data_IF_494858694604
#
_entry.id   IF_494858694604
#
_cell.length_a   1.000
_cell.length_b   1.000
_cell.length_c   1.000
_cell.angle_alpha   90.00
_cell.angle_beta   90.00
_cell.angle_gamma   90.00
#
_symmetry.space_group_name_H-M   'P 1'
#
loop_
_entity.id
_entity.type
_entity.pdbx_description
1 polymer ?
#
# COMPACT_ATOMS: atom_id res chain seq x y z
N UNK A 1 -0.41 8.41 30.86
CA UNK A 1 0.02 7.63 29.63
C UNK A 1 -0.98 7.34 28.58
N UNK A 2 -1.12 8.45 27.50
CA UNK A 2 -1.58 7.37 26.10
C UNK A 2 -1.22 5.90 26.19
N UNK A 3 -2.28 4.79 25.55
CA UNK A 3 -1.92 3.63 25.34
C UNK A 3 -0.81 3.66 23.69
N UNK A 4 -0.31 2.77 23.83
CA UNK A 4 0.43 2.55 22.55
C UNK A 4 0.19 1.48 22.56
N UNK A 5 0.48 0.48 21.01
CA UNK A 5 0.38 -0.57 20.41
C UNK A 5 2.14 -0.99 19.63
N UNK A 6 2.20 -2.18 20.17
CA UNK A 6 3.16 -2.39 18.95
C UNK A 6 3.24 -2.01 17.37
N UNK A 7 2.29 -2.08 16.82
CA UNK A 7 1.76 -2.15 15.41
C UNK A 7 0.94 -1.10 14.95
N UNK A 8 0.80 -0.33 13.92
CA UNK A 8 0.50 0.92 13.49
C UNK A 8 -0.34 0.13 12.25
N UNK A 9 -1.31 -0.45 12.33
CA UNK A 9 -1.88 -1.20 11.20
C UNK A 9 -3.49 -0.94 11.36
N UNK A 10 -4.50 -0.59 10.43
CA UNK A 10 -6.23 -1.03 11.06
C UNK A 10 -6.44 -1.71 10.22
N UNK A 11 -8.22 -2.23 10.35
CA UNK A 11 -8.58 -2.79 9.42
C UNK A 11 -9.18 -1.75 8.67
N UNK A 12 -8.89 -1.56 7.10
CA UNK A 12 -9.61 -0.47 6.44
C UNK A 12 -10.88 -1.43 6.00
N UNK A 13 -11.82 -0.35 5.39
CA UNK A 13 -13.24 -1.20 5.17
C UNK A 13 -12.86 -0.65 3.44
N UNK A 14 -13.17 -1.09 2.19
CA UNK A 14 -13.09 -0.86 0.82
C UNK A 14 -11.82 -1.55 0.45
N UNK A 15 -11.43 -0.66 -0.94
CA UNK A 15 -10.06 -0.77 -1.49
C UNK A 15 -8.82 -0.91 -0.55
N UNK A 16 -8.59 -0.28 0.31
CA UNK A 16 -7.65 0.33 1.23
C UNK A 16 -7.79 -1.57 2.14
N UNK A 17 -8.40 -1.93 1.96
CA UNK A 17 -8.49 -3.30 3.33
C UNK A 17 -7.29 -4.56 2.05
N UNK A 18 -7.90 -4.36 0.57
CA UNK A 18 -7.18 -5.40 -0.25
C UNK A 18 -5.53 -5.07 -0.22
N UNK A 19 -5.48 -3.53 -0.35
CA UNK A 19 -4.35 -2.90 -0.34
C UNK A 19 -2.99 -3.87 0.79
N UNK A 20 -3.72 -3.80 1.87
CA UNK A 20 -3.06 -4.10 2.88
C UNK A 20 -2.96 -5.38 3.39
N UNK A 21 -3.49 -6.11 3.20
CA UNK A 21 -4.13 -7.48 3.66
C UNK A 21 -3.13 -8.62 2.15
N UNK A 22 -3.43 -7.86 1.16
CA UNK A 22 -3.16 -8.91 0.08
C UNK A 22 -1.62 -9.57 -0.10
N UNK A 23 -0.44 -8.54 0.23
CA UNK A 23 0.92 -8.94 0.59
C UNK A 23 0.95 -9.99 1.69
N UNK A 24 0.31 -10.42 2.74
CA UNK A 24 0.32 -11.23 3.54
C UNK A 24 -0.01 -12.92 3.30
N UNK A 25 -1.30 -12.60 2.30
CA UNK A 25 -2.15 -13.29 1.72
C UNK A 25 -1.06 -14.61 1.06
N UNK A 26 -0.26 -13.85 -0.36
CA UNK A 26 0.15 -13.70 -1.20
C UNK A 26 1.77 -14.18 -0.37
N UNK A 27 2.48 -13.52 0.74
CA UNK A 27 3.65 -13.85 1.44
C UNK A 27 2.81 -15.74 2.03
N UNK A 28 1.92 -15.95 2.35
CA UNK A 28 1.55 -17.13 2.73
C UNK A 28 1.28 -17.95 2.04
N UNK A 29 1.40 -18.50 0.09
CA UNK A 29 1.13 -19.06 -0.99
C UNK A 29 -0.49 -18.95 -0.94
N UNK A 30 -1.64 -18.08 -0.48
CA UNK A 30 -2.54 -17.93 -0.71
C UNK A 30 -3.23 -16.88 -2.04
N UNK A 31 -4.27 -16.80 -2.17
CA UNK A 31 -4.46 -15.59 -3.10
C UNK A 31 -5.62 -15.22 -3.15
N UNK A 32 -6.62 -14.41 -4.19
CA UNK A 32 -7.47 -13.63 -4.21
C UNK A 32 -8.20 -13.97 -4.73
N UNK A 33 -8.26 -14.54 -6.25
CA UNK A 33 -8.99 -14.49 -7.37
C UNK A 33 -8.29 -15.74 -8.13
N UNK A 34 -8.82 -16.77 -9.03
CA UNK A 34 -8.01 -17.57 -9.84
C UNK A 34 -6.85 -17.38 -11.16
N UNK A 35 -6.29 -17.39 -11.76
CA UNK A 35 -5.05 -17.04 -12.84
C UNK A 35 -6.01 -16.04 -13.54
N UNK A 36 -7.13 -16.74 -14.03
CA UNK A 36 -8.09 -16.28 -15.06
C UNK A 36 -9.04 -15.10 -14.90
N UNK A 37 -9.21 -14.61 -13.32
CA UNK A 37 -9.99 -13.46 -12.92
C UNK A 37 -11.03 -13.87 -12.58
N UNK A 38 -11.47 -14.57 -12.89
CA UNK A 38 -12.87 -15.24 -12.87
C UNK A 38 -13.39 -15.69 -11.90
N UNK A 39 -13.09 -16.50 -11.15
CA UNK A 39 -13.42 -17.15 -9.80
C UNK A 39 -12.32 -16.79 -8.61
N UNK A 40 -13.41 -16.27 -7.75
CA UNK A 40 -13.02 -16.13 -5.98
C UNK A 40 -13.29 -16.78 -5.03
N UNK A 41 -14.51 -18.22 -5.20
CA UNK A 41 -14.14 -19.29 -4.22
C UNK A 41 -13.30 -20.16 -4.40
N UNK A 42 -13.05 -20.55 -3.66
CA UNK A 42 -11.56 -21.48 -2.99
C UNK A 42 -10.51 -20.78 -3.30
N UNK A 43 -10.39 -19.64 -4.01
CA UNK A 43 -8.90 -18.77 -3.85
C UNK A 43 -9.32 -17.78 -2.14
N UNK A 44 -10.31 -16.60 -2.15
CA UNK A 44 -10.29 -15.58 -1.63
C UNK A 44 -10.54 -16.53 0.01
N UNK A 45 -11.02 -17.60 0.28
CA UNK A 45 -12.11 -18.47 0.90
C UNK A 45 -10.79 -20.14 1.61
N UNK A 46 -10.00 -19.85 0.41
CA UNK A 46 -8.80 -20.56 0.94
C UNK A 46 -8.69 -20.86 2.46
N UNK A 47 -8.24 -21.88 2.94
CA UNK A 47 -7.34 -22.44 4.33
C UNK A 47 -6.27 -21.41 4.28
N UNK A 48 -5.55 -21.31 2.98
CA UNK A 48 -4.45 -20.21 3.37
C UNK A 48 -4.31 -18.68 3.94
N UNK A 49 -5.36 -18.29 3.29
CA UNK A 49 -6.25 -17.29 3.68
C UNK A 49 -6.94 -16.68 4.78
N UNK A 50 -7.34 -17.88 5.60
CA UNK A 50 -8.17 -18.27 6.70
C UNK A 50 -6.88 -17.93 7.36
N UNK A 51 -5.74 -19.07 7.74
CA UNK A 51 -4.54 -18.67 8.30
C UNK A 51 -4.33 -17.27 8.60
N UNK A 52 -3.85 -16.38 7.79
CA UNK A 52 -3.32 -14.69 7.57
C UNK A 52 -4.70 -14.12 8.75
N UNK A 53 -5.80 -14.46 8.64
CA UNK A 53 -6.79 -13.93 8.82
C UNK A 53 -6.84 -14.39 10.39
N UNK A 54 -6.36 -15.99 11.16
CA UNK A 54 -6.46 -15.86 12.35
C UNK A 54 -5.14 -15.21 12.79
N UNK A 55 -4.10 -15.06 12.09
CA UNK A 55 -2.68 -14.54 12.94
C UNK A 55 -3.19 -13.23 12.77
N UNK A 56 -3.41 -12.51 11.92
CA UNK A 56 -4.43 -10.76 12.42
C UNK A 56 -5.19 -10.59 13.91
N UNK A 57 -6.17 -11.97 13.22
CA UNK A 57 -6.68 -11.78 14.99
C UNK A 57 -6.37 -12.32 16.33
N UNK A 58 -4.91 -13.10 16.49
CA UNK A 58 -4.36 -13.10 17.34
C UNK A 58 -3.67 -11.57 17.52
N UNK A 59 -2.71 -11.22 16.57
CA UNK A 59 -2.36 -9.73 16.80
C UNK A 59 -3.10 -9.37 17.76
N UNK A 60 -4.81 -8.97 17.19
CA UNK A 60 -5.33 -7.69 18.36
C UNK A 60 -5.88 -8.01 19.53
N UNK A 61 -5.66 -9.70 19.50
CA UNK A 61 -6.03 -10.54 21.30
C UNK A 61 -5.12 -10.03 21.89
N UNK A 62 -3.93 -10.44 21.31
CA UNK A 62 -2.68 -9.91 22.17
C UNK A 62 -1.74 -8.59 22.70
N UNK A 63 -3.19 -7.57 21.98
CA UNK A 63 -3.10 -5.88 21.68
C UNK A 63 -1.53 -5.61 20.96
N UNK A 64 -0.94 -6.15 20.38
CA UNK A 64 -0.37 -6.07 19.25
C UNK A 64 -0.44 -4.80 18.39
N UNK A 65 -2.22 -5.21 18.59
CA UNK A 65 -2.58 -3.88 17.01
C UNK A 65 -3.70 -3.27 17.72
N UNK A 66 -4.62 -2.38 17.56
CA UNK A 66 -5.71 -2.23 17.84
C UNK A 66 -6.34 -2.25 16.86
N UNK A 67 -7.55 -2.59 16.98
CA UNK A 67 -9.47 -3.24 16.29
C UNK A 67 -9.36 -1.55 15.14
N UNK A 68 -9.15 -0.48 16.21
CA UNK A 68 -9.41 1.26 15.43
C UNK A 68 -8.83 1.86 15.20
N UNK A 69 -9.04 2.66 14.31
CA UNK A 69 -7.46 3.65 14.27
C UNK A 69 -7.11 4.15 15.50
N UNK A 70 -6.12 5.32 15.26
CA UNK A 70 -5.25 5.79 16.36
C UNK A 70 -5.28 6.70 15.92
N UNK A 71 -4.64 7.75 15.71
CA UNK A 71 -4.45 9.23 15.39
C UNK A 71 -2.93 9.08 15.63
N UNK A 72 -2.29 9.39 14.66
CA UNK A 72 -0.97 9.28 14.80
C UNK A 72 -0.18 8.32 15.84
N UNK A 73 -0.68 7.43 15.54
CA UNK A 73 -0.05 6.43 16.51
C UNK A 73 1.55 6.00 16.25
N UNK A 74 2.15 5.91 15.02
CA UNK A 74 3.08 5.87 14.98
C UNK A 74 4.02 6.82 14.77
N UNK A 75 3.65 8.30 14.19
CA UNK A 75 4.40 9.42 14.62
C UNK A 75 4.67 10.49 15.65
N UNK A 76 3.90 9.81 17.17
CA UNK A 76 3.56 9.94 17.92
C UNK A 76 4.81 9.19 19.10
N UNK A 77 5.45 8.25 18.69
CA UNK A 77 6.12 7.14 19.21
C UNK A 77 5.86 6.05 20.25
N UNK A 78 4.20 5.55 19.63
CA UNK A 78 3.49 5.28 20.57
C UNK A 78 3.05 3.23 19.94
N UNK A 79 3.75 3.78 18.29
CA UNK A 79 4.43 2.51 17.69
C UNK A 79 5.26 2.04 17.26
N UNK A 80 5.96 1.09 17.08
CA UNK A 80 7.42 0.66 17.06
C UNK A 80 7.80 0.50 14.99
N UNK A 81 6.14 -0.21 14.30
CA UNK A 81 6.43 -0.57 13.17
C UNK A 81 4.59 0.31 12.82
N UNK A 82 5.12 0.76 11.13
CA UNK A 82 3.66 1.53 10.79
C UNK A 82 3.67 0.63 9.27
N UNK A 83 2.53 0.09 8.73
CA UNK A 83 2.34 -0.80 7.42
C UNK A 83 1.43 0.36 6.17
N UNK A 84 2.04 0.73 5.79
CA UNK A 84 1.60 2.19 5.07
C UNK A 84 2.03 2.15 3.68
N UNK A 85 1.65 2.79 2.78
CA UNK A 85 2.34 3.12 1.06
C UNK A 85 3.13 3.66 1.54
N UNK A 86 4.07 3.80 0.09
CA UNK A 86 5.17 4.76 0.03
C UNK A 86 4.92 6.33 0.19
N UNK A 87 3.77 7.11 -0.55
CA UNK A 87 3.18 8.38 -0.13
C UNK A 87 3.53 8.95 2.04
N UNK A 88 3.12 8.05 2.73
CA UNK A 88 3.77 8.41 4.11
C UNK A 88 4.94 8.74 4.48
N UNK A 89 5.74 7.96 3.51
CA UNK A 89 7.63 8.69 4.12
C UNK A 89 7.95 9.79 3.91
N UNK A 90 7.08 10.62 2.93
CA UNK A 90 7.39 11.82 2.82
C UNK A 90 6.49 13.09 3.87
N UNK A 91 5.35 12.16 3.83
CA UNK A 91 4.39 12.63 5.04
C UNK A 91 4.77 12.70 5.99
N UNK A 92 5.57 12.14 6.48
CA UNK A 92 6.35 11.83 7.64
C UNK A 92 7.67 12.34 7.78
N UNK A 93 8.54 12.88 6.75
CA UNK A 93 9.49 13.69 6.53
C UNK A 93 9.28 15.21 6.87
N UNK A 94 8.28 15.50 6.29
CA UNK A 94 7.65 16.74 5.90
C UNK A 94 7.24 17.72 7.51
N UNK A 95 6.36 16.38 7.94
CA UNK A 95 5.49 16.71 9.29
C UNK A 95 5.32 16.64 10.23
N UNK A 96 6.85 15.27 10.65
CA UNK A 96 7.37 14.46 11.90
C UNK A 96 8.84 14.72 11.94
N UNK A 97 9.50 15.74 11.83
CA UNK A 97 10.77 15.58 11.75
C UNK A 97 11.80 14.94 12.42
N UNK A 98 11.65 14.77 13.99
CA UNK A 98 11.27 14.37 15.04
C UNK A 98 11.62 12.40 15.04
N UNK A 99 10.67 12.24 14.03
CA UNK A 99 10.80 10.82 13.82
C UNK A 99 12.09 10.02 13.07
N UNK A 100 12.50 9.60 13.71
CA UNK A 100 13.69 9.03 13.23
C UNK A 100 13.30 7.50 12.26
N UNK A 101 12.95 7.36 10.79
CA UNK A 101 11.92 6.49 10.09
C UNK A 101 13.11 5.67 9.32
N UNK A 102 13.00 4.18 9.55
CA UNK A 102 13.07 3.61 8.43
C UNK A 102 12.84 2.54 7.94
N UNK A 103 12.89 2.41 6.47
CA UNK A 103 11.57 1.62 5.87
C UNK A 103 12.52 -0.01 5.54
N UNK A 104 11.45 -0.98 5.28
CA UNK A 104 12.06 -2.46 4.98
C UNK A 104 10.35 -2.91 4.04
N UNK A 105 11.22 -3.39 3.73
CA UNK A 105 10.17 -4.66 2.83
C UNK A 105 9.37 -5.48 3.84
N UNK A 106 7.85 -6.01 3.29
CA UNK A 106 6.69 -6.78 4.38
C UNK A 106 7.20 -7.63 4.37
N UNK A 107 7.02 -8.27 6.18
CA UNK A 107 7.45 -8.95 6.83
C UNK A 107 7.10 -10.40 6.37
N UNK A 108 7.75 -11.23 6.46
CA UNK A 108 7.32 -12.63 6.14
C UNK A 108 7.63 -13.67 7.01
N UNK A 109 6.76 -14.80 7.15
CA UNK A 109 6.78 -16.10 8.45
C UNK A 109 8.92 -16.58 8.37
N UNK A 110 9.44 -16.75 9.37
CA UNK A 110 10.47 -17.32 9.34
C UNK A 110 11.03 -18.66 8.54
N UNK A 111 9.93 -19.47 7.78
CA UNK A 111 9.74 -20.70 7.58
C UNK A 111 9.84 -20.05 5.92
N UNK A 112 9.54 -19.10 5.69
CA UNK A 112 9.17 -18.82 4.26
C UNK A 112 10.73 -18.71 3.21
N UNK A 113 10.30 -19.28 2.24
CA UNK A 113 11.06 -19.13 1.47
C UNK A 113 10.71 -18.94 -0.23
N UNK A 114 9.65 -18.28 -0.23
CA UNK A 114 9.05 -17.70 -1.53
C UNK A 114 9.64 -16.49 -1.49
N UNK A 115 8.71 -15.83 -2.83
CA UNK A 115 9.44 -14.05 -3.06
C UNK A 115 8.86 -13.59 -1.64
N UNK A 116 8.76 -12.24 -1.38
CA UNK A 116 8.42 -11.54 -0.73
C UNK A 116 7.32 -10.51 -1.62
N UNK A 117 5.99 -10.15 -1.83
CA UNK A 117 4.76 -9.24 -2.48
C UNK A 117 4.54 -8.15 -1.53
N UNK A 118 4.79 -7.07 -2.93
CA UNK A 118 4.28 -5.81 -2.22
C UNK A 118 3.24 -5.16 -2.94
N UNK A 119 1.81 -4.65 -3.01
CA UNK A 119 1.10 -4.27 -3.85
C UNK A 119 1.62 -3.13 -4.26
N UNK A 120 0.97 -3.54 -6.34
CA UNK A 120 1.30 -2.27 -7.06
C UNK A 120 0.56 -1.45 -6.97
N UNK A 121 -0.62 -0.73 -6.75
CA UNK A 121 -1.62 -0.26 -6.58
C UNK A 121 -1.23 1.53 -7.31
N UNK A 122 -1.96 1.99 -8.14
CA UNK A 122 -1.58 3.92 -8.87
C UNK A 122 -3.46 4.60 -9.42
N UNK A 123 -2.91 5.37 -9.33
CA UNK A 123 -4.08 6.47 -10.15
C UNK A 123 -4.14 6.50 -11.76
N UNK A 124 -4.65 5.68 -12.52
CA UNK A 124 -5.47 5.90 -13.61
C UNK A 124 -5.68 7.21 -14.45
N UNK A 125 -5.53 8.04 -15.30
CA UNK A 125 -5.73 9.36 -16.00
C UNK A 125 -6.82 8.51 -17.12
N UNK A 126 -8.17 8.60 -17.23
CA UNK A 126 -9.14 8.72 -18.46
C UNK A 126 -9.60 10.06 -19.07
N UNK A 127 -10.16 9.48 -20.19
CA UNK A 127 -11.03 10.29 -20.93
C UNK A 127 -11.97 9.73 -20.72
N UNK A 128 -13.70 10.67 -20.58
CA UNK A 128 -14.70 10.61 -20.21
C UNK A 128 -15.41 10.33 -22.18
N UNK A 129 -15.85 8.94 -22.42
CA UNK A 129 -16.59 8.97 -23.25
C UNK A 129 -17.66 10.02 -23.57
N UNK A 130 -17.84 10.67 -22.63
CA UNK A 130 -19.44 12.11 -22.83
C UNK A 130 -18.60 13.58 -23.15
N UNK A 131 -16.78 13.14 -23.42
CA UNK A 131 -16.49 14.81 -23.74
C UNK A 131 -17.09 14.96 -25.40
N UNK A 132 -17.13 16.26 -25.47
CA UNK A 132 -17.24 17.04 -26.64
C UNK A 132 -15.41 17.19 -27.57
N UNK A 133 -14.50 17.08 -26.48
CA UNK A 133 -13.37 17.19 -27.17
C UNK A 133 -12.50 15.99 -26.38
N UNK A 134 -12.65 14.91 -27.78
CA UNK A 134 -12.02 13.69 -27.49
C UNK A 134 -10.21 13.91 -27.55
N UNK A 135 -9.98 14.66 -28.71
CA UNK A 135 -8.49 14.78 -29.19
C UNK A 135 -7.91 15.53 -27.97
N UNK A 136 -8.38 16.63 -27.28
CA UNK A 136 -7.89 17.32 -26.16
C UNK A 136 -7.73 16.99 -24.90
N UNK A 137 -8.89 15.90 -24.49
CA UNK A 137 -8.76 15.06 -23.68
C UNK A 137 -7.70 13.92 -23.77
N UNK A 138 -7.45 13.20 -24.46
CA UNK A 138 -6.36 12.07 -25.01
C UNK A 138 -4.71 12.72 -24.62
N UNK A 139 -4.61 13.89 -25.42
CA UNK A 139 -3.98 14.96 -25.03
C UNK A 139 -3.29 14.98 -24.00
N UNK A 140 -4.24 15.68 -23.01
CA UNK A 140 -4.06 15.43 -21.40
C UNK A 140 -3.55 14.13 -21.02
N UNK A 141 -4.31 13.76 -21.27
CA UNK A 141 -4.06 12.39 -20.23
C UNK A 141 -2.56 11.76 -21.35
N UNK A 142 -2.37 11.86 -22.38
CA UNK A 142 -0.73 11.33 -22.37
C UNK A 142 0.04 12.44 -21.98
N UNK A 143 -0.59 13.40 -21.48
CA UNK A 143 1.44 14.11 -20.55
C UNK A 143 0.69 14.06 -19.53
N UNK A 144 -0.31 13.87 -18.62
CA UNK A 144 -0.65 13.22 -17.36
C UNK A 144 0.39 12.13 -16.92
N UNK A 145 0.67 11.19 -17.95
CA UNK A 145 1.14 9.78 -17.64
C UNK A 145 2.34 9.90 -18.43
N UNK A 146 2.70 10.87 -19.14
CA UNK A 146 4.21 11.30 -19.19
C UNK A 146 5.65 11.41 -18.56
N UNK A 147 6.69 10.95 -18.89
CA UNK A 147 8.03 11.19 -18.26
C UNK A 147 8.15 12.42 -17.56
N UNK A 148 7.74 13.62 -18.42
CA UNK A 148 7.40 15.31 -17.43
C UNK A 148 6.95 15.32 -16.82
N UNK A 149 6.16 15.15 -16.67
CA UNK A 149 4.49 14.77 -15.70
C UNK A 149 5.37 14.08 -14.36
N UNK A 150 5.33 12.80 -14.38
CA UNK A 150 6.05 12.14 -13.80
C UNK A 150 7.56 12.12 -12.89
N UNK A 151 8.48 13.34 -13.35
CA UNK A 151 9.38 13.73 -13.33
C UNK A 151 9.24 14.81 -12.04
N UNK A 152 8.09 15.49 -12.73
CA UNK A 152 7.17 16.75 -11.89
C UNK A 152 6.05 16.28 -10.29
N UNK A 153 5.69 15.31 -10.35
CA UNK A 153 4.83 14.64 -9.56
C UNK A 153 6.00 14.17 -8.41
N UNK A 154 7.36 13.52 -8.95
CA UNK A 154 8.22 13.02 -7.87
C UNK A 154 8.62 14.40 -6.92
N UNK A 155 9.36 15.22 -7.69
CA UNK A 155 9.51 16.50 -7.33
C UNK A 155 8.78 17.57 -6.07
N UNK A 156 7.52 17.44 -6.32
CA UNK A 156 6.26 18.27 -5.98
C UNK A 156 5.93 17.53 -4.72
N UNK A 157 5.17 16.10 -4.87
CA UNK A 157 4.92 15.36 -3.98
C UNK A 157 5.33 14.00 -3.66
N UNK A 158 6.70 13.79 -4.09
CA UNK A 158 7.35 12.49 -3.19
C UNK A 158 6.63 11.25 -4.45
N UNK A 159 5.34 11.42 -5.27
CA UNK A 159 5.23 9.81 -5.65
C UNK A 159 5.56 9.41 -6.68
N UNK A 160 6.03 8.19 -6.28
CA UNK A 160 6.47 7.71 -7.76
C UNK A 160 6.39 7.48 -8.94
N UNK A 161 6.84 7.71 -9.87
CA UNK A 161 6.55 7.30 -11.03
C UNK A 161 6.25 6.47 -11.96
N UNK A 162 5.13 5.85 -12.59
CA UNK A 162 4.34 4.75 -13.23
C UNK A 162 5.76 4.34 -14.75
N UNK A 163 6.49 5.49 -15.21
CA UNK A 163 7.32 4.87 -16.23
C UNK A 163 8.88 4.54 -15.93
N UNK A 164 9.42 3.90 -16.02
CA UNK A 164 10.90 4.01 -16.10
C UNK A 164 11.99 4.76 -16.76
N UNK A 165 11.37 5.60 -17.68
CA UNK A 165 12.42 6.76 -18.05
C UNK A 165 11.86 7.84 -17.16
N UNK A 166 10.48 8.10 -16.57
CA UNK A 166 10.79 9.38 -15.79
C UNK A 166 10.99 8.81 -13.83
N UNK A 167 11.50 6.94 -13.56
CA UNK A 167 11.77 7.18 -12.81
C UNK A 167 13.83 6.98 -12.38
N UNK A 168 13.99 7.05 -14.24
CA UNK A 168 15.61 7.04 -14.34
C UNK A 168 16.03 8.41 -14.46
N UNK A 169 14.89 9.56 -14.21
CA UNK A 169 15.19 10.93 -13.73
C UNK A 169 15.40 11.67 -12.79
N UNK A 170 14.70 10.83 -11.59
CA UNK A 170 14.18 11.15 -10.32
C UNK A 170 15.65 10.43 -9.52
N UNK A 171 15.47 11.69 -8.21
CA UNK A 171 16.75 11.41 -7.57
C UNK A 171 15.81 10.50 -5.86
N UNK A 172 15.78 9.59 -5.74
CA UNK A 172 15.13 8.75 -5.10
C UNK A 172 15.87 8.06 -3.66
#
# INVERSE_FOLDING_TARGET
>A
EKKGYPIDMTFPVGESSIYYYAPFIWANGGDLVSEDGLTVDGYFNSEKNVEVMNYFHQIVENKYMSEAPIENLFESGRAAFKFDGAWEVNTIYENYPDVNLGVAPYVVGDDWDGERYTPTGSWAFAASSETDNIEGATELVKWMSGVESGVRIWNEAKSLPSTYKAFEQIDV
#
